data_IF_125347964015
#
_entry.id   IF_125347964015
#
_cell.length_a   1.000
_cell.length_b   1.000
_cell.length_c   1.000
_cell.angle_alpha   90.00
_cell.angle_beta   90.00
_cell.angle_gamma   90.00
#
_symmetry.space_group_name_H-M   'P 1'
#
loop_
_entity.id
_entity.type
_entity.pdbx_description
1 polymer ?
#
# COMPACT_ATOMS: atom_id res chain seq x y z
N UNK A 1 67.68 15.83 -27.82
CA UNK A 1 67.26 16.89 -26.93
C UNK A 1 65.97 16.87 -26.65
N UNK A 2 65.23 16.69 -26.07
CA UNK A 2 64.23 17.09 -24.80
C UNK A 2 63.43 18.10 -25.31
N UNK A 3 62.01 18.48 -25.55
CA UNK A 3 61.33 19.12 -24.56
C UNK A 3 60.11 18.38 -24.93
N UNK A 4 59.00 17.99 -24.15
CA UNK A 4 58.23 17.93 -24.20
C UNK A 4 57.53 18.92 -23.75
N UNK A 5 56.23 19.54 -24.25
CA UNK A 5 55.05 20.88 -23.56
C UNK A 5 54.31 19.72 -24.13
N UNK A 6 53.09 19.27 -23.24
CA UNK A 6 51.71 18.38 -22.44
C UNK A 6 51.02 20.13 -22.21
N UNK A 7 50.14 20.07 -23.16
CA UNK A 7 48.96 21.14 -22.83
C UNK A 7 47.45 20.08 -23.15
N UNK A 8 46.92 20.07 -22.04
CA UNK A 8 45.92 19.36 -21.21
C UNK A 8 44.71 19.88 -22.14
N UNK A 9 44.13 18.69 -22.86
CA UNK A 9 42.91 18.64 -22.92
C UNK A 9 42.08 18.32 -22.22
N UNK A 10 41.18 18.85 -21.49
CA UNK A 10 40.18 18.74 -20.20
C UNK A 10 39.35 18.28 -20.96
N UNK A 11 39.13 16.84 -20.64
CA UNK A 11 38.07 16.32 -21.34
C UNK A 11 37.19 16.16 -19.86
N UNK A 12 35.92 17.57 -20.66
CA UNK A 12 34.77 17.35 -19.68
C UNK A 12 34.14 16.12 -20.07
N UNK A 13 33.64 15.11 -19.22
CA UNK A 13 33.04 13.96 -19.39
C UNK A 13 31.90 15.14 -18.53
N UNK A 14 30.88 15.62 -19.49
CA UNK A 14 29.40 15.90 -18.74
C UNK A 14 28.80 14.46 -18.52
N UNK A 15 28.72 13.60 -17.27
CA UNK A 15 28.13 12.89 -16.85
C UNK A 15 26.71 13.74 -17.12
N UNK A 16 26.13 13.35 -18.01
CA UNK A 16 24.80 13.26 -18.14
C UNK A 16 24.19 12.36 -17.10
N UNK A 17 23.80 12.65 -15.88
CA UNK A 17 23.04 12.08 -14.89
C UNK A 17 22.10 11.86 -15.26
N UNK A 18 21.84 10.64 -16.07
CA UNK A 18 20.00 10.35 -15.96
C UNK A 18 19.85 10.25 -14.64
N UNK A 19 18.73 11.08 -14.45
CA UNK A 19 18.47 11.14 -13.18
C UNK A 19 17.23 9.64 -13.86
N UNK A 20 17.39 9.39 -12.83
CA UNK A 20 16.93 7.73 -12.65
C UNK A 20 15.75 7.88 -11.78
N UNK A 21 14.98 8.46 -12.34
CA UNK A 21 13.82 8.91 -11.51
C UNK A 21 13.57 7.09 -10.76
N UNK A 22 13.52 7.87 -9.24
CA UNK A 22 14.00 6.75 -8.58
C UNK A 22 12.37 5.90 -8.32
N UNK A 23 12.59 4.71 -9.02
CA UNK A 23 11.76 4.11 -9.43
C UNK A 23 11.15 3.63 -7.54
N UNK A 24 10.12 3.54 -7.14
CA UNK A 24 10.15 3.46 -5.76
C UNK A 24 10.50 1.81 -6.21
N UNK A 25 11.57 1.16 -5.25
CA UNK A 25 11.41 -0.10 -4.77
C UNK A 25 10.51 -1.25 -4.83
N UNK A 26 9.87 -1.18 -6.32
CA UNK A 26 8.98 -2.33 -6.89
C UNK A 26 9.21 -3.79 -6.68
N UNK A 27 8.61 -4.39 -5.20
CA UNK A 27 8.70 -5.11 -4.98
C UNK A 27 7.33 -6.04 -4.62
N UNK A 28 6.81 -6.65 -6.40
CA UNK A 28 5.52 -7.17 -6.63
C UNK A 28 5.61 -8.37 -5.33
N UNK A 29 4.15 -8.53 -5.04
CA UNK A 29 3.58 -9.49 -4.31
C UNK A 29 2.46 -10.07 -5.15
N UNK A 30 2.98 -11.33 -5.13
CA UNK A 30 1.66 -12.17 -6.07
C UNK A 30 0.88 -12.38 -5.67
N UNK A 31 0.81 -12.93 -3.49
CA UNK A 31 -0.60 -12.88 -2.84
C UNK A 31 -1.39 -12.13 -2.63
N UNK A 32 -0.51 -10.46 -3.08
CA UNK A 32 -1.08 -9.40 -2.48
C UNK A 32 -2.27 -9.21 -4.22
N UNK A 33 -1.06 -9.52 -5.14
CA UNK A 33 -1.58 -9.72 -6.50
C UNK A 33 -3.15 -10.26 -6.81
N UNK A 34 -3.39 -11.42 -5.78
CA UNK A 34 -4.40 -12.24 -5.79
C UNK A 34 -5.45 -11.92 -4.90
N UNK A 35 -4.95 -11.18 -3.85
CA UNK A 35 -6.16 -10.38 -3.14
C UNK A 35 -6.69 -8.85 -3.75
N UNK A 36 -5.38 -8.46 -4.55
CA UNK A 36 -6.43 -6.91 -5.04
C UNK A 36 -7.12 -7.24 -6.09
N UNK A 37 -6.93 -8.33 -6.74
CA UNK A 37 -7.69 -8.92 -8.28
C UNK A 37 -9.08 -9.54 -7.88
N UNK A 38 -8.79 -9.94 -6.60
CA UNK A 38 -10.58 -10.71 -6.33
C UNK A 38 -11.29 -9.19 -5.87
N UNK A 39 -10.43 -8.49 -5.54
CA UNK A 39 -11.61 -7.17 -5.24
C UNK A 39 -11.57 -6.06 -6.37
N UNK A 40 -10.88 -6.11 -7.11
CA UNK A 40 -10.94 -4.98 -8.16
C UNK A 40 -11.83 -5.76 -9.19
N UNK A 41 -12.14 -7.08 -9.17
CA UNK A 41 -12.99 -8.23 -10.16
C UNK A 41 -11.76 -7.91 -11.65
N UNK A 42 -10.77 -7.89 -11.65
CA UNK A 42 -10.13 -8.32 -12.75
C UNK A 42 -8.36 -8.53 -12.94
N UNK A 43 -7.87 -8.92 -13.55
CA UNK A 43 -6.23 -8.77 -12.70
C UNK A 43 -5.70 -7.84 -12.60
N UNK A 44 -4.77 -7.72 -11.51
CA UNK A 44 -4.12 -5.96 -11.36
C UNK A 44 -2.87 -6.30 -10.71
N UNK A 45 -2.18 -5.50 -10.45
CA UNK A 45 -0.81 -5.55 -9.73
C UNK A 45 -1.05 -5.02 -8.70
N UNK A 46 0.06 -5.22 -7.15
CA UNK A 46 0.35 -4.42 -6.38
C UNK A 46 2.00 -4.62 -6.51
N UNK A 47 2.19 -2.47 -6.56
CA UNK A 47 3.71 -2.41 -6.33
C UNK A 47 3.76 -2.52 -4.79
N UNK A 48 4.50 -2.85 -3.78
CA UNK A 48 4.32 -2.83 -2.96
C UNK A 48 6.01 -1.84 -2.43
N UNK A 49 5.89 -1.03 -2.25
CA UNK A 49 6.92 0.26 -1.61
C UNK A 49 8.04 -0.23 -0.74
N UNK A 50 9.08 -0.26 -0.30
CA UNK A 50 9.94 -0.78 0.82
C UNK A 50 10.56 0.78 1.21
N UNK A 51 11.00 1.08 0.70
CA UNK A 51 11.70 2.43 0.58
C UNK A 51 11.03 3.85 0.77
N UNK A 52 11.09 4.45 2.07
CA UNK A 52 10.25 5.50 2.47
C UNK A 52 11.05 6.92 1.89
N UNK A 53 11.80 7.12 1.60
CA UNK A 53 12.91 7.67 0.79
C UNK A 53 12.43 7.73 -0.32
N UNK A 54 12.32 6.45 -1.29
CA UNK A 54 11.75 6.55 -2.54
C UNK A 54 9.98 6.96 -3.06
N UNK A 55 9.38 6.34 -1.70
CA UNK A 55 7.79 6.49 -1.28
C UNK A 55 7.68 8.33 -1.89
N UNK A 56 8.37 9.12 -0.69
CA UNK A 56 8.37 10.56 -0.49
C UNK A 56 8.74 11.08 -1.35
N UNK A 57 10.16 10.81 -2.17
CA UNK A 57 10.27 11.52 -3.79
C UNK A 57 9.03 11.44 -4.61
N UNK A 58 8.57 10.20 -4.69
CA UNK A 58 7.78 9.90 -5.65
C UNK A 58 6.51 10.59 -5.63
N UNK A 59 5.99 10.36 -4.28
CA UNK A 59 4.79 11.12 -3.99
C UNK A 59 4.86 12.70 -4.53
N UNK A 60 5.59 13.37 -4.01
CA UNK A 60 6.21 14.57 -4.53
C UNK A 60 5.92 14.97 -5.68
N UNK A 61 6.37 14.21 -6.17
CA UNK A 61 6.59 14.34 -7.78
C UNK A 61 5.00 14.41 -8.55
N UNK A 62 4.59 13.09 -8.56
CA UNK A 62 3.39 13.10 -9.06
C UNK A 62 1.89 13.91 -8.30
N UNK A 63 2.43 14.23 -7.40
CA UNK A 63 1.20 15.66 -6.96
C UNK A 63 2.19 17.25 -6.94
N UNK A 64 3.04 17.07 -7.51
CA UNK A 64 3.47 19.22 -7.56
C UNK A 64 4.14 19.49 -6.64
N UNK A 65 4.35 18.54 -5.42
CA UNK A 65 4.96 18.89 -4.09
C UNK A 65 3.61 18.86 -3.07
N UNK A 66 2.04 19.29 -3.50
CA UNK A 66 0.91 19.07 -2.74
C UNK A 66 1.05 18.27 -1.77
N UNK A 67 1.24 17.28 -1.47
CA UNK A 67 1.55 16.04 -0.48
C UNK A 67 2.74 15.67 -0.43
N UNK A 68 2.81 15.48 0.56
CA UNK A 68 4.05 14.50 1.02
C UNK A 68 3.87 12.75 1.48
N UNK A 69 5.05 12.15 0.85
CA UNK A 69 4.24 10.83 1.27
C UNK A 69 4.19 10.23 2.70
N UNK A 70 4.32 11.11 3.52
CA UNK A 70 3.77 10.21 4.70
C UNK A 70 2.16 10.59 4.98
N UNK A 71 1.62 11.42 4.23
CA UNK A 71 0.06 11.52 3.88
C UNK A 71 -0.13 10.88 3.07
N UNK A 72 -0.16 10.01 2.48
CA UNK A 72 -0.42 9.36 1.06
C UNK A 72 -0.28 7.65 1.44
N UNK A 73 -0.99 6.79 2.18
CA UNK A 73 -0.85 5.40 2.26
C UNK A 73 -0.87 4.38 1.06
N UNK A 74 -1.86 4.51 -0.27
CA UNK A 74 -1.57 3.98 -1.60
C UNK A 74 -2.43 5.20 -2.05
N UNK A 75 -2.01 4.60 -3.80
CA UNK A 75 -3.04 5.22 -5.09
C UNK A 75 -2.75 4.46 -5.76
N UNK A 76 -4.24 4.61 -6.37
CA UNK A 76 -4.55 3.90 -8.04
C UNK A 76 -5.35 4.84 -9.01
N UNK A 77 -4.74 5.16 -10.50
CA UNK A 77 -6.10 5.52 -11.06
C UNK A 77 -7.15 4.21 -11.25
N UNK A 78 -8.23 4.94 -11.07
CA UNK A 78 -9.52 4.23 -11.36
C UNK A 78 -9.59 3.86 -13.08
N UNK A 79 -10.07 2.79 -12.74
CA UNK A 79 -9.98 1.22 -14.10
C UNK A 79 -8.70 1.22 -14.57
N UNK A 80 -7.19 1.38 -14.17
CA UNK A 80 -6.29 0.99 -14.30
C UNK A 80 -5.83 -0.33 -13.79
N UNK A 81 -4.82 -0.61 -13.98
CA UNK A 81 -3.63 -2.33 -13.75
C UNK A 81 -2.70 -2.08 -12.26
N UNK A 82 -3.07 -1.30 -11.78
CA UNK A 82 -1.86 -1.19 -10.93
C UNK A 82 -2.28 0.00 -9.45
N UNK A 83 -2.01 -0.65 -8.35
CA UNK A 83 -2.13 -0.13 -7.04
C UNK A 83 -0.38 0.16 -6.79
N UNK A 84 -0.16 1.50 -6.08
CA UNK A 84 0.82 1.21 -5.73
C UNK A 84 0.76 1.70 -3.89
N UNK A 85 1.42 0.77 -3.01
CA UNK A 85 1.06 0.80 -1.79
C UNK A 85 2.31 1.72 -0.78
N UNK A 86 2.23 2.40 0.11
CA UNK A 86 3.36 2.71 0.87
C UNK A 86 4.16 1.82 1.58
N UNK A 87 5.23 2.34 2.02
CA UNK A 87 5.80 1.23 2.97
C UNK A 87 5.19 1.16 4.49
N UNK A 88 4.52 1.58 4.72
CA UNK A 88 3.98 2.12 6.05
C UNK A 88 2.87 1.03 5.92
N UNK A 89 1.59 0.84 5.07
CA UNK A 89 0.58 0.52 4.61
C UNK A 89 1.68 -1.05 4.57
N UNK A 90 2.15 -1.52 3.52
CA UNK A 90 2.73 -2.34 2.66
C UNK A 90 3.66 -3.10 3.68
N UNK A 91 4.38 -3.04 4.44
CA UNK A 91 5.43 -3.61 4.69
C UNK A 91 4.37 -4.54 6.66
N UNK A 92 3.18 -4.21 6.85
CA UNK A 92 2.62 -4.49 7.88
C UNK A 92 1.77 -6.30 6.54
N UNK A 93 1.56 -5.63 5.82
CA UNK A 93 0.94 -6.48 5.01
C UNK A 93 1.82 -7.81 4.70
N UNK A 94 2.55 -7.51 4.12
CA UNK A 94 4.27 -8.84 3.98
C UNK A 94 4.65 -8.92 5.34
N UNK A 95 4.46 -8.63 6.29
CA UNK A 95 4.71 -9.40 7.59
C UNK A 95 3.46 -10.24 8.13
N UNK A 96 2.38 -9.72 7.69
CA UNK A 96 1.14 -10.64 7.94
C UNK A 96 1.42 -12.03 7.02
N UNK A 97 1.56 -12.21 5.85
CA UNK A 97 1.80 -13.45 4.71
C UNK A 97 2.63 -14.06 5.52
N UNK A 98 3.67 -13.94 6.35
CA UNK A 98 4.89 -14.31 6.89
C UNK A 98 4.86 -15.09 7.82
N UNK A 99 4.33 -14.30 8.59
CA UNK A 99 4.60 -14.51 10.28
C UNK A 99 2.91 -14.87 10.88
N UNK A 100 1.97 -14.10 10.11
CA UNK A 100 0.75 -13.98 10.52
C UNK A 100 0.24 -13.27 12.02
N UNK A 101 -1.07 -12.38 11.41
CA UNK A 101 -1.10 -11.05 12.21
C UNK A 101 -1.24 -11.38 13.27
N UNK A 102 -0.52 -10.53 14.50
CA UNK A 102 -0.77 -11.09 15.73
C UNK A 102 -1.27 -9.35 16.38
N UNK A 103 -1.28 -9.50 17.83
CA UNK A 103 -1.62 -8.31 18.61
C UNK A 103 -0.92 -6.90 18.36
N UNK A 104 0.57 -7.11 18.27
CA UNK A 104 1.18 -5.88 18.48
C UNK A 104 1.22 -5.05 17.10
N UNK A 105 0.68 -5.82 15.77
CA UNK A 105 0.97 -5.96 14.53
C UNK A 105 -0.47 -5.81 13.74
N UNK A 106 -1.42 -5.77 14.61
CA UNK A 106 -3.01 -6.11 14.48
C UNK A 106 -3.28 -4.16 13.88
N UNK A 107 -2.98 -3.02 14.78
CA UNK A 107 -3.35 -2.10 13.65
C UNK A 107 -2.25 -1.60 12.27
N UNK A 108 -1.44 -1.85 12.51
CA UNK A 108 -0.46 -1.63 11.12
C UNK A 108 -0.87 -2.62 10.25
N UNK A 109 -1.12 -3.84 10.38
CA UNK A 109 -2.27 -4.65 9.22
C UNK A 109 -3.44 -3.80 9.03
N UNK A 110 -4.17 -4.00 10.01
CA UNK A 110 -5.89 -2.90 10.05
C UNK A 110 -5.33 -1.90 8.55
N UNK A 111 -4.35 -0.52 9.22
CA UNK A 111 -4.83 0.29 7.70
C UNK A 111 -3.97 -0.41 6.56
N UNK A 112 -3.01 -1.04 6.81
CA UNK A 112 -2.49 -1.69 5.35
C UNK A 112 -3.61 -2.73 4.32
N UNK A 113 -4.35 -2.99 5.24
CA UNK A 113 -5.45 -3.93 4.68
C UNK A 113 -6.66 -2.84 4.10
N UNK A 114 -6.57 -1.95 4.98
CA UNK A 114 -7.98 -1.02 4.31
C UNK A 114 -7.42 -0.77 2.88
N UNK A 115 -6.38 -0.39 3.19
CA UNK A 115 -5.70 0.89 1.60
C UNK A 115 -5.66 -0.36 0.85
N UNK A 116 -5.35 -1.62 0.97
CA UNK A 116 -4.95 -2.37 0.23
C UNK A 116 -6.92 -2.23 -0.85
N UNK A 117 -7.54 -2.83 -0.38
CA UNK A 117 -8.94 -2.88 -0.63
C UNK A 117 -9.36 -1.46 -1.15
N UNK A 118 -9.19 -0.27 -0.79
CA UNK A 118 -9.39 0.80 -0.91
C UNK A 118 -8.35 0.91 -2.63
N UNK A 119 -7.56 0.74 -2.68
CA UNK A 119 -7.00 1.31 -4.11
C UNK A 119 -7.27 -0.01 -5.01
N UNK A 120 -7.89 -1.12 -4.47
CA UNK A 120 -8.13 -2.36 -5.32
C UNK A 120 -9.87 -1.59 -5.74
N UNK A 121 -10.55 -1.42 -4.97
CA UNK A 121 -11.74 -0.73 -6.08
C UNK A 121 -11.71 1.03 -6.77
N UNK A 122 -10.69 1.50 -6.72
CA UNK A 122 -10.42 2.36 -7.54
C UNK A 122 -10.15 1.75 -9.02
N UNK A 123 -9.13 0.31 -8.90
CA UNK A 123 -8.91 -0.44 -9.61
C UNK A 123 -10.08 -1.33 -10.19
N UNK A 124 -10.99 -1.54 -9.75
CA UNK A 124 -12.33 -2.04 -10.48
C UNK A 124 -13.39 -0.63 -11.22
N UNK A 125 -12.72 0.26 -10.59
CA UNK A 125 -13.29 1.58 -11.59
C UNK A 125 -14.08 2.83 -10.86
N UNK A 126 -13.95 2.69 -9.45
CA UNK A 126 -14.78 3.25 -8.10
C UNK A 126 -13.80 4.45 -8.76
N UNK A 127 -14.32 6.02 -8.17
CA UNK A 127 -13.64 7.43 -8.45
C UNK A 127 -13.87 8.15 -7.36
N UNK A 128 -15.40 8.04 -7.13
CA UNK A 128 -15.98 8.59 -5.60
C UNK A 128 -14.86 7.78 -4.29
N UNK A 129 -14.57 8.82 -3.56
CA UNK A 129 -13.15 8.65 -2.46
C UNK A 129 -13.92 7.66 -1.50
N UNK A 130 -15.21 8.62 -1.45
CA UNK A 130 -15.99 8.42 0.06
C UNK A 130 -16.91 7.32 -0.06
N UNK A 131 -17.21 6.82 -1.02
CA UNK A 131 -17.84 5.49 -1.51
C UNK A 131 -17.03 4.51 -1.55
N UNK A 132 -15.86 5.01 -2.24
CA UNK A 132 -14.33 3.69 -2.20
C UNK A 132 -13.96 3.28 -0.64
N UNK A 133 -13.99 4.29 -0.01
CA UNK A 133 -13.13 3.76 1.53
C UNK A 133 -14.81 3.26 2.40
N UNK A 134 -16.20 3.61 2.29
CA UNK A 134 -16.99 2.79 2.76
C UNK A 134 -17.15 1.33 2.23
N UNK A 135 -16.92 1.44 1.37
CA UNK A 135 -17.01 -0.26 0.93
C UNK A 135 -16.16 -1.00 1.39
N UNK A 136 -14.62 0.20 1.09
CA UNK A 136 -13.11 -0.73 1.79
C UNK A 136 -13.64 -1.15 3.13
N UNK A 137 -13.82 -0.55 3.85
CA UNK A 137 -14.34 -0.60 5.30
C UNK A 137 -14.88 -1.56 5.65
N UNK A 138 -16.52 -2.04 4.50
CA UNK A 138 -17.20 -3.39 4.04
C UNK A 138 -16.56 -4.69 4.25
N UNK A 139 -15.71 -4.58 3.11
CA UNK A 139 -14.59 -5.64 2.60
C UNK A 139 -13.64 -6.04 3.03
N UNK A 140 -12.83 -5.49 3.96
CA UNK A 140 -11.71 -5.53 4.87
C UNK A 140 -11.71 -7.06 5.23
N UNK A 141 -12.96 -6.92 6.44
CA UNK A 141 -13.06 -8.11 7.30
C UNK A 141 -13.13 -9.28 6.69
N UNK A 142 -13.85 -9.45 5.20
CA UNK A 142 -14.16 -10.40 4.43
C UNK A 142 -12.65 -11.42 4.01
N UNK A 143 -11.90 -10.18 4.23
CA UNK A 143 -10.57 -10.83 3.20
C UNK A 143 -9.17 -11.14 4.62
N UNK A 144 -9.64 -11.23 6.09
CA UNK A 144 -8.78 -11.56 6.64
C UNK A 144 -8.47 -13.23 6.57
N UNK A 145 -9.17 -13.92 6.23
CA UNK A 145 -8.53 -15.13 5.99
C UNK A 145 -8.10 -15.19 5.22
N UNK A 146 -7.88 -14.54 4.00
CA UNK A 146 -6.45 -14.40 2.61
C UNK A 146 -4.84 -14.44 3.82
N UNK A 147 -5.09 -13.47 4.84
CA UNK A 147 -4.24 -13.07 5.67
C UNK A 147 -3.70 -14.15 7.10
N UNK A 148 -4.14 -15.37 6.85
CA UNK A 148 -4.26 -16.68 8.05
C UNK A 148 -5.54 -16.17 9.38
N UNK A 149 -5.76 -14.75 8.90
CA UNK A 149 -7.00 -15.07 10.38
C UNK A 149 -8.25 -15.23 10.00
N UNK A 150 -8.45 -16.71 10.10
CA UNK A 150 -9.94 -17.46 10.46
C UNK A 150 -10.86 -16.60 11.53
N UNK A 151 -12.53 -16.63 11.26
CA UNK A 151 -13.26 -15.73 12.11
C UNK A 151 -13.45 -16.88 13.10
N UNK A 152 -12.90 -17.65 13.00
CA UNK A 152 -13.11 -18.93 14.14
C UNK A 152 -11.73 -19.85 14.48
N UNK A 153 -11.34 -20.23 15.78
CA UNK A 153 -10.19 -20.86 16.19
C UNK A 153 -10.51 -21.79 17.25
N UNK A 154 -9.95 -22.75 17.01
CA UNK A 154 -9.55 -23.55 18.05
C UNK A 154 -9.28 -23.45 19.70
N UNK A 155 -10.17 -23.86 20.71
CA UNK A 155 -9.23 -23.39 21.91
C UNK A 155 -9.92 -24.66 22.35
N UNK A 156 -8.59 -25.49 23.56
CA UNK A 156 -8.78 -26.72 23.99
C UNK A 156 -9.96 -27.98 23.17
N UNK A 157 -9.83 -27.89 21.80
CA UNK A 157 -10.75 -28.88 21.40
C UNK A 157 -12.28 -28.13 20.84
N UNK A 158 -12.43 -26.89 21.30
CA UNK A 158 -13.79 -26.00 21.47
C UNK A 158 -13.64 -24.91 20.39
N UNK A 159 -14.67 -24.70 19.41
CA UNK A 159 -14.32 -23.36 18.33
C UNK A 159 -14.86 -22.37 18.55
N UNK A 160 -13.96 -21.69 18.84
CA UNK A 160 -14.72 -20.02 19.60
C UNK A 160 -14.09 -18.85 18.40
N UNK A 161 -14.59 -17.94 18.48
CA UNK A 161 -14.64 -16.36 17.90
C UNK A 161 -13.14 -16.22 18.22
N UNK A 162 -12.60 -15.64 16.82
CA UNK A 162 -11.01 -15.44 17.04
C UNK A 162 -10.73 -14.01 17.55
N UNK A 163 -10.41 -13.87 18.65
CA UNK A 163 -10.45 -12.53 19.36
C UNK A 163 -9.79 -11.08 18.32
N UNK A 164 -8.81 -11.96 17.54
CA UNK A 164 -7.93 -10.95 16.38
C UNK A 164 -8.85 -10.38 15.64
N UNK A 165 -10.18 -11.44 15.02
CA UNK A 165 -10.90 -10.43 14.22
C UNK A 165 -11.91 -9.24 14.86
N UNK A 166 -12.16 -9.68 16.11
CA UNK A 166 -13.00 -8.74 17.06
C UNK A 166 -11.75 -7.06 16.78
N UNK A 167 -10.68 -7.54 17.21
CA UNK A 167 -9.23 -6.50 17.42
C UNK A 167 -9.16 -5.95 16.02
N UNK A 168 -8.94 -6.52 14.71
CA UNK A 168 -9.06 -5.59 14.01
C UNK A 168 -10.35 -5.15 13.60
N UNK A 169 -11.52 -5.25 13.82
CA UNK A 169 -12.85 -4.55 13.11
C UNK A 169 -13.01 -3.42 13.92
N UNK A 170 -12.35 -3.41 15.35
CA UNK A 170 -12.15 -1.78 16.15
C UNK A 170 -11.20 -1.21 15.44
N UNK A 171 -10.35 -1.28 14.86
CA UNK A 171 -9.07 -0.45 14.26
C UNK A 171 -9.27 -0.09 12.86
N UNK A 172 -10.38 -0.99 12.06
CA UNK A 172 -10.99 -0.36 11.60
C UNK A 172 -12.66 0.73 11.48
N UNK A 173 -12.76 0.35 12.41
CA UNK A 173 -14.29 1.61 13.26
C UNK A 173 -13.40 2.43 13.37
N UNK A 174 -12.15 2.90 14.17
CA UNK A 174 -12.28 3.87 14.49
C UNK A 174 -11.17 4.67 13.16
N UNK A 175 -11.03 3.91 12.71
CA UNK A 175 -10.42 4.85 10.82
C UNK A 175 -11.49 5.08 10.32
N UNK A 176 -12.93 4.50 10.16
CA UNK A 176 -13.69 5.27 10.05
C UNK A 176 -14.63 6.37 10.87
N UNK A 177 -14.45 6.26 11.70
CA UNK A 177 -14.75 7.35 13.00
C UNK A 177 -14.15 8.47 12.99
N UNK A 178 -13.10 8.62 12.61
CA UNK A 178 -12.10 9.27 11.98
C UNK A 178 -11.97 10.13 10.56
N UNK A 179 -13.26 9.96 9.87
CA UNK A 179 -13.50 10.10 8.89
C UNK A 179 -14.17 11.58 8.85
N UNK A 180 -13.86 12.77 7.12
CA UNK A 180 -14.35 13.64 7.72
C UNK A 180 -16.20 13.45 7.64
N UNK A 181 -16.76 13.89 7.89
CA UNK A 181 -18.47 14.06 8.03
C UNK A 181 -19.52 14.18 6.61
N UNK A 182 -18.47 14.42 5.45
CA UNK A 182 -18.63 14.55 4.14
C UNK A 182 -18.68 12.54 3.79
N UNK A 183 -17.91 12.24 4.12
CA UNK A 183 -17.62 10.89 3.75
C UNK A 183 -18.53 9.67 4.41
N UNK A 184 -18.69 10.39 5.80
CA UNK A 184 -19.95 9.79 6.51
C UNK A 184 -21.20 9.45 5.91
N UNK A 185 -21.24 10.26 4.74
CA UNK A 185 -23.24 10.39 4.71
C UNK A 185 -23.31 9.93 3.66
N UNK A 186 -22.20 9.32 2.36
CA UNK A 186 -22.27 8.66 2.03
C UNK A 186 -22.20 7.15 2.15
N UNK A 187 -21.82 6.36 3.10
CA UNK A 187 -21.79 5.18 4.25
C UNK A 187 -23.24 5.31 4.94
#
# INVERSE_FOLDING_TARGET
>A
MTRILTAIVAVCIMLASVAQSAQAADSPSPYLNEIASAVAGKNVTVHCETNTAAWNFHIIDITEGEMRGAEVHGYAYANGKRAFISPQACLPLRAALKVRVNASTAYAFSLGLLTLVHESLHLRGMVDEGMTECMAFRLAPELLNAFGVPAKITVNGTRVANPMVKRIKTYLSLAHESLPAEYLTVC
#
